data_IF_506641076965
#
_entry.id   IF_506641076965
#
_cell.length_a   1.000
_cell.length_b   1.000
_cell.length_c   1.000
_cell.angle_alpha   90.00
_cell.angle_beta   90.00
_cell.angle_gamma   90.00
#
_symmetry.space_group_name_H-M   'P 1'
#
loop_
_entity.id
_entity.type
_entity.pdbx_description
1 polymer ?
#
# COMPACT_ATOMS: atom_id res chain seq x y z
N UNK A 1 -29.22 38.00 24.71
CA UNK A 1 -29.68 37.59 23.35
C UNK A 1 -28.63 37.20 22.85
N UNK A 2 -28.47 35.54 23.29
CA UNK A 2 -28.17 34.27 23.07
C UNK A 2 -27.78 34.30 21.34
N UNK A 3 -26.74 34.38 20.90
CA UNK A 3 -26.40 33.61 19.34
C UNK A 3 -26.35 32.04 19.37
N UNK A 4 -27.28 31.55 19.04
CA UNK A 4 -27.61 29.94 18.64
C UNK A 4 -26.30 29.99 18.30
N UNK A 5 -25.47 28.49 18.29
CA UNK A 5 -24.20 28.04 17.19
C UNK A 5 -25.42 27.05 16.08
N UNK A 6 -25.13 27.15 14.76
CA UNK A 6 -25.85 26.16 13.83
C UNK A 6 -24.97 24.44 14.28
N UNK A 7 -25.34 23.75 14.85
CA UNK A 7 -25.17 22.13 14.82
C UNK A 7 -24.40 21.64 13.57
N UNK A 8 -23.54 20.87 14.42
CA UNK A 8 -22.44 20.33 13.42
C UNK A 8 -23.38 18.90 12.21
N UNK A 9 -24.75 18.65 12.73
CA UNK A 9 -25.34 17.75 11.34
C UNK A 9 -25.75 18.19 9.87
N UNK A 10 -25.49 19.57 9.86
CA UNK A 10 -25.78 19.94 7.98
C UNK A 10 -24.82 19.26 7.15
N UNK A 11 -23.43 19.07 7.55
CA UNK A 11 -22.29 18.48 6.86
C UNK A 11 -22.48 17.02 6.20
N UNK A 12 -23.48 16.38 6.80
CA UNK A 12 -23.50 15.11 6.59
C UNK A 12 -24.44 14.56 5.10
N UNK A 13 -25.14 15.53 4.49
CA UNK A 13 -26.59 15.50 4.05
C UNK A 13 -26.00 16.00 1.94
N UNK A 14 -24.70 16.30 1.76
CA UNK A 14 -24.34 16.63 0.27
C UNK A 14 -24.00 15.45 -0.40
N UNK A 15 -22.92 14.55 0.77
CA UNK A 15 -22.50 13.32 -0.02
C UNK A 15 -23.83 12.45 -0.66
N UNK A 16 -24.02 12.27 -2.00
CA UNK A 16 -24.89 10.80 -2.26
C UNK A 16 -26.33 11.14 -3.10
N UNK A 17 -26.07 12.30 -3.79
CA UNK A 17 -27.30 12.48 -5.04
C UNK A 17 -26.48 13.68 -5.99
N UNK A 18 -25.63 12.91 -6.57
CA UNK A 18 -24.97 12.51 -8.22
C UNK A 18 -25.90 11.78 -8.59
N UNK A 19 -26.98 11.29 -8.95
CA UNK A 19 -27.36 10.26 -10.24
C UNK A 19 -26.44 11.01 -11.36
N UNK A 20 -26.14 9.65 -12.28
CA UNK A 20 -25.82 10.16 -13.06
C UNK A 20 -26.45 10.71 -14.15
N UNK A 21 -26.99 11.52 -15.13
CA UNK A 21 -27.97 12.30 -16.56
C UNK A 21 -27.10 11.37 -17.39
N UNK A 22 -27.76 10.35 -17.53
CA UNK A 22 -27.38 9.24 -18.76
C UNK A 22 -27.53 9.86 -20.10
N UNK A 23 -26.30 10.87 -20.39
CA UNK A 23 -26.90 11.78 -21.55
C UNK A 23 -25.43 11.14 -21.89
N UNK A 24 -26.09 9.95 -23.26
CA UNK A 24 -24.42 9.17 -23.98
C UNK A 24 -24.16 8.17 -23.15
N UNK A 25 -24.40 6.88 -22.87
CA UNK A 25 -22.81 6.08 -23.03
C UNK A 25 -21.24 6.59 -24.28
N UNK A 26 -21.01 7.53 -23.43
CA UNK A 26 -19.95 8.20 -24.84
C UNK A 26 -18.69 7.04 -24.16
N UNK A 27 -18.67 6.10 -25.17
CA UNK A 27 -17.58 5.03 -25.18
C UNK A 27 -16.01 5.93 -25.02
N UNK A 28 -15.67 6.05 -23.70
CA UNK A 28 -14.39 6.90 -23.72
C UNK A 28 -13.57 5.73 -23.72
N UNK A 29 -13.23 6.00 -25.25
CA UNK A 29 -12.02 5.16 -25.78
C UNK A 29 -10.52 5.13 -24.52
N UNK A 30 -10.04 4.26 -24.40
CA UNK A 30 -8.43 3.96 -23.17
C UNK A 30 -8.20 4.60 -23.41
N UNK A 31 -7.68 5.61 -24.64
CA UNK A 31 -7.08 6.70 -25.09
C UNK A 31 -7.22 8.20 -23.91
N UNK A 32 -8.33 8.35 -23.74
CA UNK A 32 -8.79 9.75 -22.85
C UNK A 32 -8.26 9.30 -21.44
N UNK A 33 -8.94 8.16 -20.56
CA UNK A 33 -8.02 7.94 -19.53
C UNK A 33 -6.07 7.86 -19.56
N UNK A 34 -5.92 7.33 -20.54
CA UNK A 34 -4.57 7.48 -20.57
C UNK A 34 -4.31 8.94 -20.84
N UNK A 35 -4.28 9.17 -21.63
CA UNK A 35 -4.11 10.41 -22.12
C UNK A 35 -4.25 11.75 -20.55
N UNK A 36 -5.27 11.24 -19.50
CA UNK A 36 -4.80 12.24 -18.44
C UNK A 36 -4.25 11.78 -17.56
N UNK A 37 -3.83 10.41 -17.46
CA UNK A 37 -2.98 9.55 -16.79
C UNK A 37 -1.34 10.24 -16.91
N UNK A 38 -1.34 10.38 -18.26
CA UNK A 38 0.39 10.67 -18.40
C UNK A 38 0.47 12.46 -18.49
N UNK A 39 -0.30 13.20 -18.27
CA UNK A 39 -0.56 14.64 -18.24
C UNK A 39 -0.44 14.88 -16.42
N UNK A 40 -1.12 13.78 -15.48
CA UNK A 40 -1.31 13.97 -14.25
C UNK A 40 0.37 13.33 -13.64
N UNK A 41 0.68 12.16 -14.03
CA UNK A 41 1.85 11.61 -13.75
C UNK A 41 3.05 12.45 -13.57
N UNK A 42 3.72 12.53 -14.20
CA UNK A 42 5.28 13.50 -14.17
C UNK A 42 4.64 14.96 -13.36
N UNK A 43 2.92 15.74 -13.48
CA UNK A 43 3.17 16.49 -12.74
C UNK A 43 3.32 16.39 -11.20
N UNK A 44 2.71 15.05 -10.94
CA UNK A 44 2.61 14.11 -9.36
C UNK A 44 4.07 13.95 -8.79
N UNK A 45 4.81 13.71 -9.73
CA UNK A 45 6.07 12.85 -9.48
C UNK A 45 6.92 14.23 -9.51
N UNK A 46 7.09 15.57 -9.91
CA UNK A 46 7.32 16.56 -9.59
C UNK A 46 6.94 17.23 -8.13
N UNK A 47 5.94 16.86 -7.89
CA UNK A 47 5.20 17.31 -6.84
C UNK A 47 5.33 16.73 -5.26
N UNK A 48 5.76 15.44 -5.63
CA UNK A 48 6.40 14.31 -4.45
C UNK A 48 7.83 15.12 -4.43
N UNK A 49 8.48 14.72 -5.66
CA UNK A 49 9.70 15.07 -5.16
C UNK A 49 9.84 16.56 -4.37
N UNK A 50 9.29 17.73 -4.71
CA UNK A 50 9.24 18.41 -3.50
C UNK A 50 8.41 18.75 -2.23
N UNK A 51 7.78 18.34 -1.87
CA UNK A 51 7.58 17.33 -0.69
C UNK A 51 8.39 16.50 -0.41
N UNK A 52 9.19 15.74 -1.15
CA UNK A 52 10.80 14.42 -0.33
C UNK A 52 11.79 16.03 0.45
N UNK A 53 11.98 17.07 -0.96
CA UNK A 53 12.81 18.06 -0.27
C UNK A 53 12.66 18.66 0.72
N UNK A 54 11.61 18.79 0.83
CA UNK A 54 10.55 19.82 2.25
C UNK A 54 10.90 18.83 3.52
N UNK A 55 11.02 17.64 3.60
CA UNK A 55 10.66 16.69 4.73
C UNK A 55 12.06 16.55 5.01
N UNK A 56 13.36 16.32 4.03
CA UNK A 56 14.14 16.05 3.77
C UNK A 56 15.45 16.93 4.69
N UNK A 57 14.88 18.26 4.03
CA UNK A 57 15.62 19.94 5.15
C UNK A 57 14.45 20.49 4.77
N UNK A 58 13.45 19.89 6.34
CA UNK A 58 12.51 20.94 6.25
C UNK A 58 13.61 22.69 7.19
N UNK A 59 12.78 23.95 6.19
CA UNK A 59 13.40 25.11 6.69
C UNK A 59 13.48 25.43 8.33
N UNK A 60 14.11 25.69 8.90
CA UNK A 60 14.24 26.12 10.51
C UNK A 60 12.49 26.80 10.97
N UNK A 61 12.39 26.81 11.76
CA UNK A 61 10.96 26.81 12.90
C UNK A 61 10.05 26.15 12.03
N UNK A 62 9.89 25.51 10.82
CA UNK A 62 8.90 24.56 10.54
C UNK A 62 8.20 23.46 10.70
N UNK A 63 6.96 23.68 10.91
CA UNK A 63 5.88 22.39 11.41
C UNK A 63 5.75 21.73 10.18
N UNK A 64 4.91 20.05 10.39
CA UNK A 64 4.77 19.32 9.01
C UNK A 64 3.31 19.91 8.64
N UNK A 65 2.17 20.98 9.23
CA UNK A 65 1.21 21.79 8.36
C UNK A 65 1.70 22.08 7.32
N UNK A 66 2.78 23.09 7.56
CA UNK A 66 3.28 24.10 6.59
C UNK A 66 4.32 23.30 5.37
N UNK A 67 4.47 22.03 5.27
CA UNK A 67 5.24 21.28 4.39
C UNK A 67 4.38 21.55 2.64
N UNK A 68 3.12 21.46 2.91
CA UNK A 68 2.24 21.71 2.19
C UNK A 68 2.35 22.87 1.23
N UNK A 69 2.25 23.76 1.67
CA UNK A 69 2.48 25.03 1.60
C UNK A 69 3.81 25.58 0.90
N UNK A 70 5.42 25.05 1.68
CA UNK A 70 6.50 25.55 1.28
C UNK A 70 6.90 24.72 -0.02
N UNK A 71 6.29 23.17 -0.08
CA UNK A 71 6.30 22.12 -1.65
C UNK A 71 5.51 22.78 -2.48
N UNK A 72 4.36 23.68 -2.26
CA UNK A 72 3.80 24.76 -3.25
C UNK A 72 4.48 25.31 -3.57
N UNK A 73 5.40 26.22 -2.95
CA UNK A 73 6.57 27.68 -3.35
C UNK A 73 7.31 26.36 -4.46
N UNK A 74 8.28 25.51 -3.96
CA UNK A 74 8.86 24.89 -4.83
C UNK A 74 8.94 24.43 -5.77
N UNK A 75 7.09 23.80 -6.02
CA UNK A 75 6.69 23.26 -7.39
C UNK A 75 6.59 24.66 -8.45
N UNK A 76 5.94 25.55 -7.64
CA UNK A 76 6.14 26.78 -8.38
C UNK A 76 7.22 27.67 -8.78
N UNK A 77 8.29 27.25 -8.58
CA UNK A 77 9.42 27.64 -8.95
C UNK A 77 10.49 26.78 -10.00
N UNK A 78 9.95 25.48 -10.33
CA UNK A 78 10.64 24.55 -11.30
C UNK A 78 9.99 25.07 -12.48
N UNK A 79 11.08 24.73 -13.45
CA UNK A 79 10.90 25.32 -14.94
C UNK A 79 9.86 24.87 -15.79
N UNK A 80 9.76 23.63 -15.50
CA UNK A 80 8.57 22.85 -15.52
C UNK A 80 7.52 23.11 -15.08
N UNK A 81 7.10 23.70 -14.27
CA UNK A 81 6.02 24.46 -13.93
C UNK A 81 5.23 25.25 -14.61
N UNK A 82 6.26 26.19 -14.68
CA UNK A 82 6.16 27.83 -15.77
C UNK A 82 5.27 28.49 -14.67
N UNK A 83 5.59 28.53 -13.26
CA UNK A 83 4.91 29.60 -12.33
C UNK A 83 3.70 29.23 -12.34
N UNK A 84 3.09 27.92 -12.41
CA UNK A 84 1.82 27.69 -12.02
C UNK A 84 1.79 26.74 -10.45
N UNK A 85 0.97 26.76 -9.86
CA UNK A 85 0.34 26.23 -8.62
C UNK A 85 0.38 24.46 -9.43
N UNK A 86 0.60 23.78 -8.54
CA UNK A 86 0.16 22.27 -8.56
C UNK A 86 -1.87 21.69 -8.71
N UNK A 87 -1.68 21.45 -10.20
CA UNK A 87 -3.05 21.23 -10.19
C UNK A 87 -3.57 20.29 -9.58
N UNK A 88 -2.97 19.43 -9.15
CA UNK A 88 -3.44 17.81 -8.81
C UNK A 88 -3.67 17.28 -7.78
N UNK A 89 -4.08 18.39 -6.85
CA UNK A 89 -4.05 18.27 -5.36
C UNK A 89 -4.67 16.84 -5.13
N UNK A 90 -5.69 16.68 -5.50
CA UNK A 90 -6.92 15.55 -5.41
C UNK A 90 -6.58 14.42 -5.70
N UNK A 91 -5.77 14.31 -7.03
CA UNK A 91 -5.02 13.01 -7.09
C UNK A 91 -4.20 12.73 -6.50
N UNK A 92 -2.98 13.46 -5.81
CA UNK A 92 -1.75 13.31 -5.27
C UNK A 92 -2.52 12.74 -3.64
N UNK A 93 -3.46 13.49 -2.87
CA UNK A 93 -4.07 12.82 -1.84
C UNK A 93 -4.48 11.19 -2.19
N UNK A 94 -4.62 11.16 -3.30
CA UNK A 94 -5.32 9.47 -3.75
C UNK A 94 -3.27 8.67 -3.35
N UNK A 95 -2.64 9.13 -4.53
CA UNK A 95 -1.28 8.72 -5.03
C UNK A 95 -0.37 8.34 -3.97
N UNK A 96 -0.49 9.74 -2.60
CA UNK A 96 0.35 9.48 -1.95
C UNK A 96 0.22 8.08 -1.23
N UNK A 97 -1.11 7.73 -0.64
CA UNK A 97 -1.07 6.43 -0.09
C UNK A 97 -0.69 5.44 -1.09
N UNK A 98 0.15 5.54 -1.84
CA UNK A 98 0.35 3.85 -2.76
C UNK A 98 1.76 3.96 -2.16
N UNK A 99 2.46 2.52 -1.64
CA UNK A 99 3.77 2.60 -1.82
C UNK A 99 4.53 2.80 -2.67
N UNK A 100 4.23 2.64 -4.22
CA UNK A 100 5.27 3.35 -5.26
C UNK A 100 5.76 4.84 -5.27
N UNK A 101 4.71 5.16 -4.81
CA UNK A 101 4.91 6.77 -4.44
C UNK A 101 5.78 7.35 -3.13
N UNK A 102 5.74 6.50 -1.77
CA UNK A 102 6.33 6.43 -0.90
C UNK A 102 7.57 6.38 -0.88
N UNK A 103 8.40 5.32 -2.01
CA UNK A 103 9.58 4.88 -1.82
C UNK A 103 10.25 5.13 -2.82
N UNK A 104 10.06 5.98 -3.60
CA UNK A 104 10.28 6.71 -4.89
C UNK A 104 12.14 6.45 -5.18
N UNK A 105 12.22 6.82 -3.70
CA UNK A 105 14.04 7.27 -3.33
C UNK A 105 14.74 5.76 -3.42
N UNK A 106 14.45 4.42 -3.35
CA UNK A 106 15.02 3.67 -3.28
C UNK A 106 15.39 2.49 -4.74
N UNK A 107 14.99 3.48 -5.75
CA UNK A 107 15.31 3.23 -6.71
C UNK A 107 15.75 4.23 -7.58
N UNK A 108 17.46 4.44 -7.37
CA UNK A 108 18.30 5.49 -7.84
C UNK A 108 18.33 6.12 -9.75
N UNK A 109 17.84 7.58 -9.95
CA UNK A 109 18.37 7.66 -11.30
C UNK A 109 20.29 7.31 -11.28
N UNK A 110 20.54 7.47 -12.70
CA UNK A 110 21.94 6.65 -12.89
C UNK A 110 22.37 8.63 -13.41
N UNK A 111 23.47 8.94 -11.94
CA UNK A 111 23.81 10.27 -12.30
C UNK A 111 24.44 10.11 -13.53
N UNK A 112 23.97 10.58 -14.82
CA UNK A 112 24.88 10.82 -16.04
C UNK A 112 25.55 12.76 -15.77
N UNK A 113 26.78 12.62 -15.50
CA UNK A 113 27.61 13.47 -14.78
C UNK A 113 29.43 13.50 -14.82
N UNK A 114 29.58 12.63 -15.56
CA UNK A 114 31.40 12.66 -15.68
C UNK A 114 32.43 11.89 -16.38
N UNK A 115 31.78 12.02 -18.06
CA UNK A 115 32.52 11.78 -18.98
C UNK A 115 32.56 12.58 -19.98
N UNK A 116 33.16 13.83 -19.60
CA UNK A 116 33.88 14.63 -21.26
C UNK A 116 34.70 15.31 -20.89
N UNK A 117 35.64 15.14 -21.16
CA UNK A 117 37.08 16.30 -20.95
C UNK A 117 38.20 14.93 -21.41
N UNK A 118 39.10 14.68 -22.40
CA UNK A 118 39.83 14.65 -23.20
C UNK A 118 40.29 15.44 -24.30
N UNK A 119 40.78 16.49 -24.09
CA UNK A 119 40.99 17.01 -25.12
C UNK A 119 41.89 17.13 -26.35
N UNK A 120 42.02 17.77 -27.57
CA UNK A 120 42.54 17.54 -28.51
C UNK A 120 43.72 18.17 -28.77
N UNK A 121 44.52 17.88 -29.39
CA UNK A 121 45.98 18.60 -29.51
C UNK A 121 46.71 18.11 -30.93
N UNK A 122 46.37 18.26 -31.57
CA UNK A 122 47.35 18.57 -32.87
C UNK A 122 48.76 19.04 -32.65
N UNK A 123 49.57 18.59 -33.37
CA UNK A 123 50.70 18.67 -34.34
C UNK A 123 52.33 18.07 -34.69
N UNK A 124 52.45 17.95 -35.53
CA UNK A 124 53.63 17.51 -36.30
C UNK A 124 54.76 18.26 -35.96
N UNK A 125 55.81 16.86 -36.06
CA UNK A 125 57.19 17.29 -36.65
C UNK A 125 58.13 16.13 -36.88
N UNK A 126 58.46 16.46 -38.46
CA UNK A 126 59.07 16.20 -39.23
C UNK A 126 60.71 15.19 -39.51
N UNK A 127 60.62 14.42 -40.56
CA UNK A 127 61.98 14.13 -41.28
C UNK A 127 63.02 13.44 -40.51
N UNK A 128 63.79 12.72 -41.27
CA UNK A 128 65.55 12.56 -42.12
C UNK A 128 66.08 11.33 -41.19
N UNK A 129 66.08 9.93 -42.26
CA UNK A 129 67.38 8.95 -42.42
C UNK A 129 68.38 8.74 -41.54
N UNK A 130 68.93 7.21 -41.58
CA UNK A 130 69.62 7.17 -41.98
C UNK A 130 70.47 5.86 -42.12
N UNK A 131 70.76 4.80 -42.52
CA UNK A 131 71.17 3.21 -42.96
C UNK A 131 72.10 2.50 -42.48
N UNK A 132 71.75 2.21 -41.76
CA UNK A 132 73.01 0.64 -41.42
C UNK A 132 72.47 -0.59 -40.85
N UNK A 133 73.15 -1.73 -41.20
CA UNK A 133 72.50 -2.72 -41.40
C UNK A 133 72.61 -3.79 -39.42
N UNK A 134 71.08 -4.26 -39.61
CA UNK A 134 70.53 -5.12 -38.67
C UNK A 134 70.96 -6.17 -38.11
N UNK A 135 71.64 -6.13 -37.50
CA UNK A 135 72.46 -7.10 -36.22
C UNK A 135 71.88 -6.91 -34.67
N UNK A 136 71.01 -8.45 -34.85
CA UNK A 136 70.72 -9.43 -33.67
C UNK A 136 70.29 -8.63 -32.19
N UNK A 137 69.49 -7.52 -32.31
CA UNK A 137 69.04 -6.61 -31.42
C UNK A 137 67.42 -6.66 -31.43
N UNK A 138 66.91 -7.16 -33.28
CA UNK A 138 65.72 -6.59 -33.03
C UNK A 138 64.75 -8.28 -32.14
N UNK A 139 65.31 -9.48 -32.42
CA UNK A 139 64.75 -10.52 -31.14
C UNK A 139 64.86 -10.11 -29.70
N UNK A 140 65.81 -9.57 -29.45
CA UNK A 140 65.50 -9.38 -27.92
C UNK A 140 64.63 -8.10 -27.63
N UNK A 141 64.38 -7.14 -28.60
CA UNK A 141 63.69 -6.11 -28.70
C UNK A 141 62.04 -6.52 -28.78
N UNK A 142 61.94 -7.90 -29.75
CA UNK A 142 61.01 -8.31 -29.79
C UNK A 142 60.39 -9.02 -28.84
N UNK A 143 60.93 -9.65 -28.17
CA UNK A 143 60.84 -10.96 -26.80
C UNK A 143 60.53 -9.47 -25.60
N UNK A 144 61.23 -8.82 -25.72
CA UNK A 144 60.59 -7.42 -24.59
C UNK A 144 59.70 -7.05 -24.54
N UNK A 145 59.15 -6.56 -26.02
CA UNK A 145 57.71 -6.06 -26.25
C UNK A 145 56.66 -7.00 -26.49
N UNK A 146 57.17 -8.30 -26.74
CA UNK A 146 56.13 -9.59 -26.53
C UNK A 146 55.68 -9.62 -25.06
N UNK A 147 56.90 -9.92 -24.10
CA UNK A 147 56.51 -9.96 -23.05
C UNK A 147 55.50 -9.03 -22.16
N UNK A 148 55.84 -7.51 -22.53
CA UNK A 148 55.06 -6.50 -21.91
C UNK A 148 53.69 -6.68 -22.42
N UNK A 149 53.54 -7.32 -24.18
CA UNK A 149 52.29 -6.96 -24.65
C UNK A 149 51.67 -8.01 -23.57
N UNK A 150 52.07 -9.08 -23.73
CA UNK A 150 51.54 -10.64 -22.49
C UNK A 150 50.85 -9.64 -20.99
N UNK A 151 51.91 -9.51 -20.62
CA UNK A 151 51.49 -8.28 -19.05
C UNK A 151 50.36 -7.60 -19.02
N UNK A 152 50.48 -6.81 -20.29
CA UNK A 152 49.25 -5.83 -20.54
C UNK A 152 48.07 -6.03 -20.50
N UNK A 153 48.23 -7.21 -21.53
CA UNK A 153 47.14 -8.15 -21.81
C UNK A 153 46.32 -9.15 -20.38
N UNK A 154 47.20 -9.38 -19.98
CA UNK A 154 46.54 -10.17 -18.57
C UNK A 154 46.10 -9.18 -17.37
N UNK A 155 47.35 -7.82 -17.20
CA UNK A 155 46.20 -6.74 -16.51
C UNK A 155 45.22 -6.22 -16.76
N UNK A 156 44.15 -6.43 -18.40
CA UNK A 156 43.09 -6.08 -19.02
C UNK A 156 42.21 -7.14 -18.05
N UNK A 157 42.80 -8.25 -18.83
CA UNK A 157 41.98 -9.47 -18.00
C UNK A 157 41.41 -9.49 -16.51
N UNK A 158 42.02 -9.10 -15.96
CA UNK A 158 42.30 -8.82 -14.17
C UNK A 158 41.10 -8.19 -13.98
N UNK A 159 41.74 -6.87 -14.50
CA UNK A 159 40.34 -6.13 -14.32
C UNK A 159 39.11 -6.20 -14.98
N UNK A 160 38.90 -6.84 -15.86
CA UNK A 160 37.73 -7.08 -16.91
C UNK A 160 36.50 -8.43 -15.73
N UNK A 161 38.00 -9.24 -15.11
CA UNK A 161 37.08 -10.02 -14.00
C UNK A 161 36.85 -9.01 -12.87
N UNK A 162 37.89 -8.20 -11.94
CA UNK A 162 37.52 -7.36 -11.10
C UNK A 162 35.70 -7.08 -10.67
N UNK A 163 35.50 -5.95 -12.40
CA UNK A 163 34.69 -5.25 -12.97
C UNK A 163 32.81 -6.53 -13.14
N UNK A 164 33.31 -7.53 -13.43
CA UNK A 164 32.35 -8.56 -13.46
C UNK A 164 31.89 -8.96 -12.13
N UNK A 165 33.16 -9.26 -11.07
CA UNK A 165 32.81 -9.86 -9.92
C UNK A 165 31.87 -8.63 -8.81
N UNK A 166 32.27 -7.62 -9.50
CA UNK A 166 31.57 -6.47 -9.04
C UNK A 166 30.74 -5.86 -9.40
N UNK A 167 30.14 -6.42 -10.58
CA UNK A 167 28.49 -5.89 -11.05
C UNK A 167 27.79 -7.16 -10.51
N UNK A 168 28.13 -8.21 -10.32
CA UNK A 168 27.59 -9.86 -9.80
C UNK A 168 27.23 -9.39 -7.95
N UNK A 169 28.19 -9.18 -7.71
CA UNK A 169 28.06 -8.52 -5.98
C UNK A 169 26.79 -7.90 -6.23
N UNK A 170 26.69 -6.35 -7.16
CA UNK A 170 25.83 -5.77 -6.66
C UNK A 170 24.20 -6.12 -7.61
N UNK A 171 24.44 -6.88 -8.19
CA UNK A 171 22.82 -7.51 -8.73
C UNK A 171 22.43 -8.31 -7.64
N UNK A 172 23.82 -9.42 -6.64
CA UNK A 172 23.15 -10.25 -5.79
C UNK A 172 22.49 -9.57 -4.51
N UNK A 173 23.25 -8.68 -4.22
CA UNK A 173 22.82 -7.49 -3.15
C UNK A 173 21.87 -6.68 -3.70
N UNK A 174 20.98 -6.48 -4.25
CA UNK A 174 19.53 -5.93 -5.11
C UNK A 174 18.82 -7.30 -4.57
N UNK A 175 19.01 -8.40 -5.25
CA UNK A 175 17.80 -9.42 -5.45
C UNK A 175 17.86 -9.47 -3.92
N UNK A 176 18.29 -9.65 -2.96
CA UNK A 176 18.72 -9.93 -1.61
C UNK A 176 17.56 -8.93 -0.79
N UNK A 177 18.14 -7.54 -1.32
CA UNK A 177 17.42 -6.56 -0.25
C UNK A 177 15.44 -6.31 -1.33
N UNK A 178 15.55 -6.93 -2.29
CA UNK A 178 14.35 -6.92 -2.77
C UNK A 178 13.15 -8.17 -2.30
N UNK A 179 14.20 -9.60 -2.06
CA UNK A 179 13.81 -10.34 -0.93
C UNK A 179 13.05 -9.83 0.22
N UNK A 180 14.35 -9.43 1.19
CA UNK A 180 13.74 -8.96 2.39
C UNK A 180 12.39 -7.95 2.84
N UNK A 181 12.57 -7.21 1.59
CA UNK A 181 11.66 -6.26 1.59
C UNK A 181 10.26 -7.14 1.32
N UNK A 182 10.07 -8.34 0.71
CA UNK A 182 8.76 -8.49 0.42
C UNK A 182 8.64 -9.68 1.81
N UNK A 183 9.27 -9.96 2.51
CA UNK A 183 9.64 -11.19 3.40
C UNK A 183 8.91 -10.18 4.86
N UNK A 184 9.53 -8.49 4.95
CA UNK A 184 8.99 -7.77 5.68
C UNK A 184 7.62 -7.10 5.46
N UNK A 185 7.01 -6.94 3.93
CA UNK A 185 5.86 -6.29 4.29
C UNK A 185 4.74 -7.61 4.30
N UNK A 186 5.33 -8.86 4.28
CA UNK A 186 4.52 -10.06 4.27
C UNK A 186 4.19 -10.54 6.13
N UNK A 187 4.94 -9.84 6.82
CA UNK A 187 5.13 -10.52 8.36
C UNK A 187 4.77 -8.91 8.75
N UNK A 188 4.77 -8.24 8.42
CA UNK A 188 3.66 -6.98 8.50
C UNK A 188 2.24 -6.85 8.57
N UNK A 189 1.64 -7.43 7.32
CA UNK A 189 0.47 -7.93 6.98
C UNK A 189 -0.38 -8.74 8.15
N UNK A 190 0.88 -10.12 8.06
CA UNK A 190 0.60 -11.36 9.16
C UNK A 190 0.48 -10.74 10.29
N UNK A 191 1.09 -9.43 10.82
CA UNK A 191 1.12 -9.14 12.03
C UNK A 191 -0.52 -8.19 12.12
N UNK A 192 -0.82 -7.58 11.33
CA UNK A 192 -2.02 -6.80 10.96
C UNK A 192 -3.16 -7.88 11.44
N UNK A 193 -3.33 -8.94 11.10
CA UNK A 193 -4.40 -10.03 10.59
C UNK A 193 -4.64 -10.57 12.01
N UNK A 194 -3.21 -10.97 12.44
CA UNK A 194 -3.37 -11.31 13.97
C UNK A 194 -4.10 -10.47 15.19
N UNK A 195 -3.28 -9.10 14.65
CA UNK A 195 -3.92 -7.78 15.37
C UNK A 195 -4.92 -8.01 15.62
N UNK A 196 -5.89 -7.53 14.50
CA UNK A 196 -7.53 -7.75 14.25
C UNK A 196 -8.48 -9.01 14.96
N UNK A 197 -7.67 -10.11 14.76
CA UNK A 197 -8.34 -10.94 15.17
C UNK A 197 -8.11 -10.88 16.92
N UNK A 198 -6.91 -10.61 17.40
CA UNK A 198 -7.07 -10.55 18.88
C UNK A 198 -7.82 -9.09 19.47
N UNK A 199 -7.96 -8.23 18.94
CA UNK A 199 -8.98 -7.06 19.24
C UNK A 199 -10.54 -7.64 18.73
N UNK A 200 -10.48 -8.81 18.12
CA UNK A 200 -12.01 -8.82 17.98
C UNK A 200 -12.57 -10.14 18.84
N UNK A 201 -11.52 -10.66 19.08
CA UNK A 201 -11.98 -11.68 20.62
C UNK A 201 -11.91 -11.00 21.75
N UNK A 202 -11.08 -10.39 22.06
CA UNK A 202 -11.08 -9.30 22.81
C UNK A 202 -13.16 -8.52 22.64
N UNK A 203 -13.22 -7.63 22.09
CA UNK A 203 -14.63 -7.47 21.62
C UNK A 203 -16.00 -8.41 21.68
N UNK A 204 -15.94 -9.48 21.62
CA UNK A 204 -16.45 -10.66 21.21
C UNK A 204 -16.44 -11.26 23.12
N UNK A 205 -15.37 -11.08 24.18
CA UNK A 205 -15.61 -11.40 25.32
C UNK A 205 -16.33 -10.34 26.27
N UNK A 206 -15.53 -8.93 25.72
CA UNK A 206 -16.22 -7.86 25.98
C UNK A 206 -18.30 -7.80 26.33
N UNK A 207 -18.63 -8.39 24.85
CA UNK A 207 -19.92 -8.68 24.64
C UNK A 207 -20.47 -9.72 25.17
N UNK A 208 -19.92 -11.18 25.62
CA UNK A 208 -20.25 -11.99 26.08
C UNK A 208 -20.29 -11.71 27.75
N UNK A 209 -19.67 -10.46 28.66
CA UNK A 209 -19.16 -10.43 29.97
C UNK A 209 -21.06 -9.28 29.68
N UNK A 210 -20.70 -8.39 28.90
CA UNK A 210 -22.25 -7.62 29.36
C UNK A 210 -23.27 -7.79 28.93
N UNK A 211 -23.64 -9.42 28.03
CA UNK A 211 -24.66 -10.12 27.53
C UNK A 211 -24.90 -10.89 29.07
N UNK A 212 -23.99 -11.46 29.91
CA UNK A 212 -23.99 -12.72 31.09
C UNK A 212 -24.44 -11.43 32.36
N UNK A 213 -24.15 -9.86 32.13
CA UNK A 213 -24.65 -9.15 33.35
C UNK A 213 -25.87 -8.89 33.28
N UNK A 214 -26.42 -8.36 31.78
CA UNK A 214 -27.72 -8.17 31.49
C UNK A 214 -29.04 -9.45 31.94
N UNK A 215 -28.48 -10.36 31.80
CA UNK A 215 -29.35 -11.81 32.16
C UNK A 215 -28.97 -11.92 33.53
N UNK A 216 -28.33 -11.96 34.21
CA UNK A 216 -28.04 -11.56 35.67
C UNK A 216 -29.00 -11.21 36.54
N UNK A 217 -28.91 -9.23 36.04
CA UNK A 217 -29.74 -8.66 36.43
C UNK A 217 -31.36 -8.87 35.81
N UNK A 218 -31.62 -8.89 34.65
CA UNK A 218 -32.84 -9.95 34.24
C UNK A 218 -33.40 -10.89 35.40
N UNK A 219 -32.33 -11.85 35.76
CA UNK A 219 -33.29 -12.78 36.95
C UNK A 219 -32.97 -12.63 37.95
N UNK A 220 -32.63 -11.36 38.94
CA UNK A 220 -32.23 -10.94 39.68
C UNK A 220 -33.91 -10.30 39.86
N UNK A 221 -34.22 -9.61 39.07
CA UNK A 221 -35.49 -8.58 38.81
C UNK A 221 -36.63 -9.82 39.25
N UNK A 222 -37.06 -10.75 38.28
CA UNK A 222 -37.61 -11.44 38.50
C UNK A 222 -37.62 -12.47 39.59
N UNK A 223 -36.86 -12.38 40.70
CA UNK A 223 -36.68 -12.83 41.96
C UNK A 223 -37.37 -11.87 43.23
N UNK A 224 -36.77 -10.55 42.59
CA UNK A 224 -37.54 -9.41 43.39
C UNK A 224 -39.10 -9.26 43.13
N UNK A 225 -39.42 -9.97 42.43
CA UNK A 225 -41.20 -9.86 42.64
C UNK A 225 -42.08 -10.44 43.49
N UNK A 226 -42.99 -9.24 44.17
CA UNK A 226 -43.51 -10.28 45.46
C UNK A 226 -44.47 -11.15 45.21
N UNK A 227 -44.99 -12.03 46.15
CA UNK A 227 -45.77 -13.19 46.20
C UNK A 227 -46.68 -12.56 46.17
N UNK A 228 -47.54 -13.56 45.39
CA UNK A 228 -49.01 -13.92 44.87
C UNK A 228 -49.97 -13.67 45.90
N UNK A 229 -49.57 -14.60 47.00
CA UNK A 229 -50.77 -14.84 47.99
C UNK A 229 -51.75 -13.78 48.58
N UNK A 230 -51.34 -12.51 48.39
CA UNK A 230 -52.03 -11.63 49.35
C UNK A 230 -52.07 -10.35 48.47
N UNK A 231 -51.86 -10.34 46.84
CA UNK A 231 -52.07 -9.73 45.84
C UNK A 231 -53.49 -9.09 45.93
N UNK A 232 -54.20 -7.30 45.51
CA UNK A 232 -55.17 -7.26 45.06
C UNK A 232 -55.47 -7.10 43.62
N UNK A 233 -56.49 -6.68 43.52
CA UNK A 233 -56.74 -6.86 42.06
C UNK A 233 -55.70 -5.96 41.00
N UNK A 234 -55.86 -4.77 41.41
CA UNK A 234 -54.70 -3.86 40.34
C UNK A 234 -53.20 -4.33 40.54
N UNK A 235 -52.55 -4.80 41.72
CA UNK A 235 -51.60 -5.17 41.97
C UNK A 235 -51.36 -6.51 41.46
N UNK A 236 -52.72 -7.63 41.07
CA UNK A 236 -52.18 -8.43 40.38
C UNK A 236 -52.43 -8.26 38.99
N UNK A 237 -52.97 -7.31 38.55
CA UNK A 237 -52.83 -6.76 36.92
C UNK A 237 -51.14 -6.45 36.50
N UNK A 238 -50.99 -5.52 37.63
CA UNK A 238 -49.50 -5.09 37.24
C UNK A 238 -48.41 -6.09 37.80
N UNK A 239 -48.46 -6.79 38.29
CA UNK A 239 -47.79 -8.49 38.31
C UNK A 239 -47.60 -9.12 37.27
N UNK A 240 -48.68 -9.41 36.10
CA UNK A 240 -49.14 -9.79 35.14
C UNK A 240 -48.25 -9.35 33.96
N UNK A 241 -48.54 -7.94 33.55
CA UNK A 241 -48.15 -6.86 33.02
C UNK A 241 -46.43 -6.59 32.93
N UNK A 242 -46.00 -6.82 33.94
CA UNK A 242 -44.21 -6.52 34.35
C UNK A 242 -44.02 -7.89 34.20
N UNK A 243 -44.47 -9.54 34.70
CA UNK A 243 -44.22 -10.48 34.49
C UNK A 243 -43.88 -10.45 32.20
N UNK A 244 -45.21 -10.02 31.86
CA UNK A 244 -44.61 -10.20 30.53
C UNK A 244 -43.54 -9.61 30.35
N UNK A 245 -43.39 -8.30 30.33
CA UNK A 245 -42.32 -6.78 30.20
C UNK A 245 -41.32 -8.08 30.42
N UNK A 246 -40.78 -8.37 31.50
CA UNK A 246 -40.13 -8.78 32.02
C UNK A 246 -39.50 -9.87 30.63
N UNK A 247 -40.32 -11.16 30.41
CA UNK A 247 -40.52 -12.02 29.55
C UNK A 247 -40.06 -11.88 28.02
N UNK A 248 -40.76 -10.05 27.87
CA UNK A 248 -41.15 -9.39 26.42
C UNK A 248 -39.38 -8.88 26.31
N UNK A 249 -38.83 -8.21 27.54
CA UNK A 249 -37.05 -8.33 27.85
C UNK A 249 -36.10 -9.25 27.10
N UNK A 250 -36.47 -10.30 27.86
CA UNK A 250 -35.61 -11.78 27.66
C UNK A 250 -36.03 -12.19 26.38
N UNK A 251 -36.97 -11.92 25.64
CA UNK A 251 -36.89 -12.48 24.18
C UNK A 251 -36.44 -11.86 23.42
N UNK A 252 -36.26 -10.40 23.26
CA UNK A 252 -35.58 -9.36 22.46
C UNK A 252 -34.01 -9.44 22.53
N UNK A 253 -33.74 -9.26 24.01
CA UNK A 253 -32.10 -10.04 24.12
C UNK A 253 -31.52 -11.06 23.71
N UNK A 254 -32.41 -12.54 23.42
CA UNK A 254 -32.41 -13.49 22.67
C UNK A 254 -32.11 -13.32 21.93
N UNK A 255 -32.95 -12.76 20.76
CA UNK A 255 -33.13 -12.25 19.36
C UNK A 255 -31.66 -11.24 18.80
N UNK A 256 -31.47 -10.41 19.57
CA UNK A 256 -30.28 -9.67 19.34
C UNK A 256 -28.99 -10.38 19.61
N UNK A 257 -29.04 -11.14 20.55
CA UNK A 257 -27.39 -12.14 20.42
C UNK A 257 -27.63 -12.97 19.28
N UNK A 258 -28.33 -13.22 18.84
CA UNK A 258 -28.71 -14.36 18.04
C UNK A 258 -28.13 -13.46 16.59
N UNK A 259 -28.59 -12.59 16.32
CA UNK A 259 -28.05 -11.74 15.00
C UNK A 259 -26.94 -11.07 15.11
N UNK A 260 -25.90 -11.05 16.02
CA UNK A 260 -24.37 -11.05 16.34
C UNK A 260 -23.53 -12.44 15.53
N UNK A 261 -24.30 -13.55 16.08
CA UNK A 261 -23.50 -15.19 15.24
C UNK A 261 -24.14 -14.67 13.75
N UNK A 262 -22.94 -14.07 13.16
CA UNK A 262 -23.12 -14.34 11.48
C UNK A 262 -23.48 -15.74 11.01
N UNK A 263 -24.91 -16.18 11.45
CA UNK A 263 -25.22 -17.52 10.43
C UNK A 263 -25.16 -16.82 9.04
N UNK A 264 -24.32 -16.54 8.62
CA UNK A 264 -23.99 -16.32 6.81
C UNK A 264 -24.59 -18.27 6.57
N UNK A 265 -25.79 -18.73 5.66
CA UNK A 265 -25.79 -19.95 5.66
C UNK A 265 -25.27 -19.98 4.53
N UNK A 266 -24.24 -20.87 4.53
CA UNK A 266 -23.49 -21.46 3.70
C UNK A 266 -24.37 -22.60 2.87
N UNK A 267 -24.83 -21.74 2.13
CA UNK A 267 -25.78 -22.36 1.08
C UNK A 267 -24.92 -23.71 0.32
N UNK A 268 -25.05 -24.93 0.55
CA UNK A 268 -24.53 -26.07 0.35
C UNK A 268 -24.79 -26.12 -1.37
N UNK A 269 -23.41 -25.72 -1.97
CA UNK A 269 -23.25 -26.17 -3.35
C UNK A 269 -23.46 -27.32 -3.65
N UNK A 270 -24.63 -28.01 -3.99
CA UNK A 270 -24.83 -29.38 -4.37
C UNK A 270 -23.94 -29.45 -5.43
N UNK A 271 -23.05 -30.67 -5.33
CA UNK A 271 -22.35 -31.60 -6.02
C UNK A 271 -22.93 -32.46 -6.97
N UNK A 272 -22.95 -31.77 -8.48
CA UNK A 272 -24.34 -32.75 -9.49
C UNK A 272 -22.66 -33.40 -9.57
N UNK A 273 -22.58 -34.32 -9.36
CA UNK A 273 -21.99 -35.29 -10.20
C UNK A 273 -22.90 -36.35 -10.85
N UNK A 274 -22.09 -36.37 -12.12
CA UNK A 274 -23.11 -37.38 -13.44
C UNK A 274 -22.14 -38.48 -13.04
N UNK A 275 -22.42 -39.77 -12.87
CA UNK A 275 -22.41 -41.12 -13.52
C UNK A 275 -23.12 -41.82 -13.02
N UNK A 276 -24.23 -42.70 -13.47
CA UNK A 276 -24.53 -43.71 -14.52
C UNK A 276 -23.94 -44.93 -14.56
N UNK A 277 -24.83 -45.65 -14.41
CA UNK A 277 -24.44 -47.51 -14.90
C UNK A 277 -24.25 -48.10 -13.42
N UNK A 278 -24.48 -49.13 -13.11
CA UNK A 278 -24.60 -50.58 -13.38
C UNK A 278 -25.45 -51.37 -12.39
N UNK A 279 -26.62 -52.04 -12.70
CA UNK A 279 -27.08 -53.14 -12.32
C UNK A 279 -27.47 -53.69 -10.87
N UNK A 280 -28.85 -54.65 -10.55
CA UNK A 280 -28.55 -55.65 -9.59
C UNK A 280 -29.65 -55.64 -9.06
N UNK A 281 -30.93 -56.31 -9.65
CA UNK A 281 -31.94 -57.52 -9.19
C UNK A 281 -32.71 -57.34 -7.42
N UNK A 282 -34.08 -57.84 -7.95
CA UNK A 282 -34.61 -58.32 -7.49
C UNK A 282 -35.98 -57.60 -6.36
N UNK A 283 -37.03 -58.84 -6.45
CA UNK A 283 -37.68 -59.20 -5.25
C UNK A 283 -39.42 -58.50 -5.88
N UNK A 284 -40.33 -59.20 -5.49
CA UNK A 284 -41.60 -59.36 -6.17
C UNK A 284 -42.76 -59.12 -4.55
N UNK A 285 -43.99 -58.38 -5.16
CA UNK A 285 -44.93 -58.93 -4.72
C UNK A 285 -46.38 -58.31 -5.98
#
# INVERSE_FOLDING_TARGET
MEASAPSAAASMANYCRIKPKNSGFISRSYRSPQGRWDLMKPACARWSAAMDQVRDAPPSGTVESDYETIAGMRYKEMAASKGKPFPFKHAWAILQTFDKWKFRDQETAPKKSAMLRMDDSEDEEKERNLGKPEGTKKGKQRAKMEGEASSLREKMEQMMKAREELTRKTLETKILITEKKKEVKLAQVKAKREEAKRKADLEERMIKVKEANVWKELMVEEHMMMSKKDMDQEQLQWWKDYKEDIAERKRIFRDASSTLRGDTSMSGGGDGGVDDSTTGDNGGA
#
